data_IF_857682391087
#
_entry.id   IF_857682391087
#
_cell.length_a   1.000
_cell.length_b   1.000
_cell.length_c   1.000
_cell.angle_alpha   90.00
_cell.angle_beta   90.00
_cell.angle_gamma   90.00
#
_symmetry.space_group_name_H-M   'P 1'
#
loop_
_entity.id
_entity.type
_entity.pdbx_description
1 polymer ?
#
# COMPACT_ATOMS: atom_id res chain seq x y z
N UNK A 1 -16.40 16.65 0.87
CA UNK A 1 -17.24 15.99 1.94
C UNK A 1 -18.33 17.12 2.40
N UNK A 2 -17.74 18.02 3.35
CA UNK A 2 -18.79 19.53 3.85
C UNK A 2 -19.84 19.65 3.25
N UNK A 3 -19.97 19.69 1.90
CA UNK A 3 -21.12 19.97 1.28
C UNK A 3 -21.83 18.64 1.04
N UNK A 4 -22.08 17.11 1.31
CA UNK A 4 -22.60 16.26 0.97
C UNK A 4 -22.33 15.65 2.26
N UNK A 5 -23.22 15.59 3.60
CA UNK A 5 -23.75 14.87 4.17
C UNK A 5 -23.33 13.34 3.72
N UNK A 6 -22.70 12.08 4.79
CA UNK A 6 -22.91 10.86 4.63
C UNK A 6 -23.23 10.54 5.80
N UNK A 7 -24.20 9.37 5.70
CA UNK A 7 -24.82 8.01 6.98
C UNK A 7 -23.82 7.56 7.85
N UNK A 8 -22.51 7.77 7.24
CA UNK A 8 -20.99 7.02 8.03
C UNK A 8 -19.85 7.98 8.53
N UNK A 9 -18.98 7.94 8.94
CA UNK A 9 -17.77 8.16 9.55
C UNK A 9 -16.82 8.24 7.29
N UNK A 10 -16.44 9.46 7.40
CA UNK A 10 -15.75 8.92 6.35
C UNK A 10 -14.09 9.67 6.50
N UNK A 11 -13.47 8.58 6.10
CA UNK A 11 -12.13 9.40 6.53
C UNK A 11 -11.35 9.53 4.68
N UNK A 12 -10.29 9.94 4.79
CA UNK A 12 -9.89 10.17 3.37
C UNK A 12 -7.83 9.87 3.49
N UNK A 13 -7.43 9.04 2.75
CA UNK A 13 -6.02 8.71 2.63
C UNK A 13 -5.40 9.88 1.36
N UNK A 14 -3.99 9.97 1.48
CA UNK A 14 -3.89 10.53 -0.17
C UNK A 14 -3.03 9.36 -0.64
N UNK A 15 -3.28 9.47 -1.93
CA UNK A 15 -3.33 8.36 -2.99
C UNK A 15 -1.85 8.69 -3.23
N UNK A 16 -0.60 8.03 -3.20
CA UNK A 16 0.40 7.46 -4.13
C UNK A 16 0.86 8.06 -5.08
N UNK A 17 -0.32 7.02 -6.25
CA UNK A 17 -0.51 7.08 -7.34
C UNK A 17 -0.71 8.79 -8.11
N UNK A 18 -1.64 9.31 -7.22
CA UNK A 18 -2.25 10.54 -7.63
C UNK A 18 -0.79 11.89 -7.42
N UNK A 19 -0.41 11.77 -6.32
CA UNK A 19 1.06 12.47 -6.32
C UNK A 19 2.48 11.84 -7.07
N UNK A 20 2.49 10.75 -7.76
CA UNK A 20 3.25 10.82 -8.73
C UNK A 20 2.86 11.43 -9.82
N UNK A 21 1.21 11.16 -10.22
CA UNK A 21 0.94 11.78 -11.70
C UNK A 21 1.08 13.28 -11.71
N UNK A 22 0.75 13.87 -10.78
CA UNK A 22 0.79 15.60 -10.54
C UNK A 22 2.63 16.03 -10.34
N UNK A 23 3.32 15.15 -9.62
CA UNK A 23 4.88 15.97 -9.32
C UNK A 23 5.52 15.09 -10.73
N UNK A 24 5.37 13.99 -11.64
CA UNK A 24 7.00 13.67 -11.87
C UNK A 24 6.21 14.02 -13.60
N UNK A 25 8.07 14.70 -14.19
CA UNK A 25 7.99 15.03 -15.45
C UNK A 25 7.56 13.82 -16.53
N UNK A 26 7.75 12.07 -15.51
CA UNK A 26 7.93 11.22 -16.55
C UNK A 26 7.47 9.91 -15.76
N UNK A 27 6.10 9.68 -15.26
CA UNK A 27 5.49 9.15 -14.57
C UNK A 27 5.92 7.20 -14.02
N UNK A 28 6.19 6.88 -15.53
CA UNK A 28 6.82 5.48 -15.43
C UNK A 28 8.57 5.29 -14.93
N UNK A 29 9.15 6.44 -14.53
CA UNK A 29 10.34 6.80 -14.26
C UNK A 29 10.37 5.98 -12.76
N UNK A 30 11.61 4.69 -12.19
CA UNK A 30 11.76 4.30 -11.52
C UNK A 30 12.00 5.27 -9.75
N UNK A 31 12.34 6.50 -9.75
CA UNK A 31 13.16 6.79 -8.83
C UNK A 31 12.85 8.93 -9.40
N UNK A 32 12.11 9.42 -8.66
CA UNK A 32 12.22 10.75 -8.70
C UNK A 32 13.14 11.58 -8.63
N UNK A 33 13.49 12.71 -8.86
CA UNK A 33 14.45 13.64 -8.69
C UNK A 33 14.23 14.44 -7.93
N UNK A 34 15.53 14.78 -7.34
CA UNK A 34 15.31 15.07 -5.63
C UNK A 34 13.94 16.42 -5.84
N UNK A 35 14.08 17.84 -6.60
CA UNK A 35 13.18 18.59 -7.30
C UNK A 35 11.71 17.73 -6.74
N UNK A 36 11.55 16.60 -7.84
CA UNK A 36 10.02 15.85 -7.79
C UNK A 36 9.89 15.49 -6.65
N UNK A 37 10.78 14.65 -6.16
CA UNK A 37 10.54 14.03 -4.69
C UNK A 37 10.28 15.74 -3.67
N UNK A 38 10.67 16.38 -3.30
CA UNK A 38 10.26 17.47 -3.13
C UNK A 38 8.63 17.99 -3.05
N UNK A 39 8.62 17.69 -4.01
CA UNK A 39 6.65 18.23 -4.97
C UNK A 39 6.41 17.11 -4.42
N UNK A 40 6.93 16.01 -4.44
CA UNK A 40 5.66 14.93 -4.00
C UNK A 40 5.47 14.82 -2.46
N UNK A 41 6.28 15.53 -1.69
CA UNK A 41 6.54 15.38 0.11
C UNK A 41 5.72 16.92 0.07
N UNK A 42 5.63 17.48 -0.58
CA UNK A 42 4.68 18.57 0.00
C UNK A 42 3.50 18.63 -0.35
N UNK A 43 2.98 17.81 -1.45
CA UNK A 43 1.62 17.32 -1.73
C UNK A 43 0.63 16.31 -0.64
N UNK A 44 1.92 15.55 -0.22
CA UNK A 44 1.70 14.90 1.20
C UNK A 44 0.95 15.74 2.67
N UNK A 45 2.25 16.60 2.46
CA UNK A 45 1.97 17.42 3.90
C UNK A 45 0.53 18.37 3.75
N UNK A 46 0.45 18.73 2.59
CA UNK A 46 -0.92 19.61 2.07
C UNK A 46 -1.75 18.75 2.00
N UNK A 47 -2.30 17.43 2.17
CA UNK A 47 -3.07 16.51 2.10
C UNK A 47 -3.48 16.47 3.61
N UNK A 48 -2.38 16.17 4.35
CA UNK A 48 -2.52 15.67 5.78
C UNK A 48 -3.00 17.12 6.51
N UNK A 49 -3.05 18.67 6.08
CA UNK A 49 -2.89 19.98 6.36
C UNK A 49 -4.50 19.93 6.16
N UNK A 50 -5.16 19.58 4.73
CA UNK A 50 -6.35 19.33 4.62
C UNK A 50 -7.10 18.24 5.48
N UNK A 51 -6.66 17.76 6.44
CA UNK A 51 -7.78 16.45 7.34
C UNK A 51 -7.40 15.48 6.56
N UNK A 52 -6.83 14.72 5.90
CA UNK A 52 -6.15 13.28 5.56
C UNK A 52 -5.79 12.72 6.67
N UNK A 53 -6.53 11.11 6.65
CA UNK A 53 -5.83 10.66 7.62
C UNK A 53 -4.25 9.51 7.55
N UNK A 54 -4.18 10.14 6.77
CA UNK A 54 -2.65 9.27 6.56
C UNK A 54 -2.45 9.13 4.76
N UNK A 55 -1.10 8.41 4.33
CA UNK A 55 -0.91 7.79 3.14
C UNK A 55 -1.26 6.68 2.83
N UNK A 56 -1.67 6.51 1.21
CA UNK A 56 -1.98 5.09 1.17
C UNK A 56 -0.79 4.46 -0.67
N UNK A 57 -0.72 3.68 -0.59
CA UNK A 57 0.05 2.97 -1.78
C UNK A 57 -0.84 1.54 -2.55
N UNK A 58 -1.04 1.60 -3.83
CA UNK A 58 -0.62 0.36 -4.57
C UNK A 58 0.24 -0.23 -5.09
N UNK A 59 1.42 -0.55 -4.40
CA UNK A 59 2.04 -1.21 -5.23
C UNK A 59 2.77 -2.47 -6.59
N UNK A 60 1.08 -2.71 -6.22
CA UNK A 60 0.99 -3.96 -7.80
C UNK A 60 0.55 -2.88 -8.94
N UNK A 61 0.29 -1.88 -8.91
CA UNK A 61 -0.74 -1.17 -9.82
C UNK A 61 0.74 0.12 -10.27
N UNK A 62 0.81 0.38 -11.73
CA UNK A 62 1.74 1.46 -12.04
C UNK A 62 0.52 2.77 -11.68
N UNK A 63 1.58 3.42 -11.58
CA UNK A 63 2.84 4.28 -11.69
C UNK A 63 3.24 3.14 -10.30
N UNK A 64 2.84 3.45 -9.45
CA UNK A 64 3.24 3.08 -8.05
C UNK A 64 4.25 1.75 -8.26
N UNK A 65 4.28 0.54 -9.47
CA UNK A 65 4.96 -0.64 -8.93
C UNK A 65 6.19 -0.65 -8.95
N UNK A 66 6.44 0.68 -9.83
CA UNK A 66 7.83 1.12 -10.41
C UNK A 66 8.30 2.04 -9.48
N UNK A 67 7.84 2.46 -8.15
CA UNK A 67 8.95 3.09 -7.51
C UNK A 67 9.31 2.42 -6.64
N UNK A 68 10.41 2.79 -6.04
CA UNK A 68 11.34 2.91 -4.97
C UNK A 68 11.22 2.36 -3.18
N UNK A 69 11.24 1.78 -2.84
CA UNK A 69 10.78 1.48 -0.81
C UNK A 69 11.43 2.79 -0.64
N UNK A 70 12.64 3.49 -0.66
CA UNK A 70 13.27 4.54 -0.55
C UNK A 70 12.05 6.04 -0.85
N UNK A 71 11.08 6.02 -2.06
CA UNK A 71 10.09 6.92 -2.15
C UNK A 71 9.47 6.95 -1.30
N UNK A 72 8.87 5.60 -1.38
CA UNK A 72 8.08 5.37 -0.56
C UNK A 72 8.07 5.92 1.17
N UNK A 73 9.17 5.39 1.40
CA UNK A 73 9.76 6.00 3.06
C UNK A 73 9.88 7.66 3.41
N UNK A 74 10.09 8.48 2.30
CA UNK A 74 10.26 10.08 2.11
C UNK A 74 8.77 10.10 2.20
N UNK A 75 7.55 9.75 1.36
CA UNK A 75 6.48 10.40 1.67
C UNK A 75 5.89 9.44 2.60
N UNK A 76 6.08 8.88 3.40
CA UNK A 76 5.65 8.08 4.82
C UNK A 76 6.04 9.07 5.92
N UNK A 77 7.52 9.74 5.83
CA UNK A 77 7.83 10.17 6.89
C UNK A 77 7.36 11.77 6.91
N UNK A 78 6.90 12.28 5.87
CA UNK A 78 5.89 13.48 6.01
C UNK A 78 4.89 13.30 6.76
N UNK A 79 4.07 12.28 6.72
CA UNK A 79 2.99 11.97 7.69
C UNK A 79 3.41 12.06 9.17
N UNK A 80 4.00 12.02 9.31
CA UNK A 80 4.85 11.79 11.29
C UNK A 80 4.26 12.18 12.12
N UNK A 81 4.47 13.93 11.79
CA UNK A 81 4.45 14.70 12.71
C UNK A 81 2.90 15.01 12.66
N UNK A 82 1.90 14.41 12.10
CA UNK A 82 0.20 14.58 12.06
C UNK A 82 -0.54 13.27 12.62
N UNK A 83 0.52 12.59 13.08
CA UNK A 83 0.00 11.20 13.82
C UNK A 83 -0.60 10.04 12.68
N UNK A 84 -0.51 10.31 11.11
CA UNK A 84 -0.86 9.95 10.40
C UNK A 84 -0.97 8.11 10.32
N UNK A 85 -1.44 7.18 9.50
CA UNK A 85 -1.05 5.82 9.17
C UNK A 85 -0.58 6.36 7.93
N UNK A 86 0.12 5.01 7.24
CA UNK A 86 0.25 4.45 6.53
C UNK A 86 0.09 3.04 6.03
N UNK A 87 -1.07 3.18 4.78
CA UNK A 87 -2.03 1.96 4.17
C UNK A 87 -1.86 1.75 2.92
N UNK A 88 -1.06 0.46 2.62
CA UNK A 88 -0.72 -0.51 1.67
C UNK A 88 -1.34 -1.83 0.70
N UNK A 89 -1.87 -1.29 -0.27
CA UNK A 89 -1.71 -2.58 -0.96
C UNK A 89 -0.09 -3.09 -1.37
N UNK A 90 -0.13 -4.45 -0.64
CA UNK A 90 1.76 -4.73 -0.89
C UNK A 90 1.61 -4.53 -2.43
N UNK A 91 3.29 -4.59 -2.39
CA UNK A 91 3.60 -4.92 -4.23
C UNK A 91 3.35 -6.27 -4.10
N UNK A 92 3.17 -7.56 -3.83
CA UNK A 92 3.14 -8.58 -4.44
C UNK A 92 2.50 -9.80 -3.35
N UNK A 93 1.36 -10.37 -3.27
CA UNK A 93 0.28 -10.91 -2.55
C UNK A 93 0.43 -12.32 -3.10
N UNK A 94 1.59 -13.03 -4.04
CA UNK A 94 1.43 -13.98 -4.33
C UNK A 94 2.82 -14.83 -4.05
N UNK A 95 3.62 -14.95 -5.13
CA UNK A 95 4.86 -15.33 -4.37
C UNK A 95 5.96 -14.64 -3.37
N UNK A 96 5.36 -13.27 -3.77
CA UNK A 96 6.03 -12.47 -3.19
C UNK A 96 5.61 -11.72 -1.63
N UNK A 97 4.62 -12.51 -1.23
CA UNK A 97 3.65 -12.23 -0.14
C UNK A 97 5.22 -11.50 0.82
N UNK A 98 5.42 -12.68 1.53
CA UNK A 98 6.54 -12.64 2.39
C UNK A 98 7.43 -10.81 2.52
N UNK A 99 7.78 -11.27 1.15
CA UNK A 99 8.72 -9.98 1.05
C UNK A 99 8.45 -8.69 0.92
N UNK A 100 7.04 -8.36 0.76
CA UNK A 100 5.95 -7.34 0.45
C UNK A 100 5.61 -7.46 1.86
N UNK A 101 5.38 -7.97 2.88
CA UNK A 101 5.08 -7.78 4.11
C UNK A 101 5.98 -7.15 5.00
N UNK A 102 7.60 -7.69 4.82
CA UNK A 102 8.67 -6.83 4.90
C UNK A 102 9.22 -5.46 4.51
N UNK A 103 8.72 -5.62 3.15
CA UNK A 103 8.53 -4.18 2.83
C UNK A 103 7.86 -2.87 3.51
N UNK A 104 6.39 -3.71 3.32
CA UNK A 104 5.60 -2.55 4.06
C UNK A 104 5.57 -2.23 5.92
N UNK A 105 6.40 -3.24 6.59
CA UNK A 105 6.87 -3.12 7.98
C UNK A 105 8.12 -1.97 8.13
N UNK A 106 9.32 -2.39 7.06
CA UNK A 106 10.02 -1.64 6.60
C UNK A 106 9.76 -0.27 6.51
N UNK A 107 9.31 -0.13 5.69
CA UNK A 107 8.64 1.64 5.78
C UNK A 107 7.83 2.10 6.53
N UNK A 108 6.89 1.54 7.61
CA UNK A 108 6.47 2.18 9.03
C UNK A 108 7.89 2.51 9.81
N UNK A 109 8.53 1.50 9.99
CA UNK A 109 9.66 1.38 10.74
C UNK A 109 10.58 2.43 10.68
N UNK A 110 10.96 2.57 9.56
CA UNK A 110 12.05 3.61 8.88
C UNK A 110 11.05 4.95 9.26
N UNK A 111 10.13 5.37 8.89
CA UNK A 111 9.72 6.29 8.66
C UNK A 111 8.53 6.62 10.31
N UNK A 112 8.53 5.79 11.39
CA UNK A 112 8.30 5.45 12.91
C UNK A 112 7.07 6.05 12.60
N UNK A 113 5.97 5.38 11.74
CA UNK A 113 4.29 5.12 11.73
C UNK A 113 4.05 4.13 12.24
N UNK A 114 2.37 4.44 12.20
CA UNK A 114 1.66 3.12 12.32
C UNK A 114 1.06 2.58 10.48
N UNK A 115 0.91 1.46 10.93
CA UNK A 115 0.96 0.68 9.36
C UNK A 115 -0.36 -0.34 9.27
N UNK A 116 -0.96 -0.26 8.38
CA UNK A 116 -2.19 -0.77 7.82
C UNK A 116 -1.90 -1.94 6.37
N UNK A 117 -2.23 -2.99 6.63
CA UNK A 117 -1.71 -3.93 5.17
C UNK A 117 -3.33 -4.14 5.00
N UNK A 118 -3.65 -3.77 3.78
CA UNK A 118 -4.86 -3.42 3.32
C UNK A 118 -5.40 -5.23 2.57
N UNK A 119 -6.65 -5.48 2.96
CA UNK A 119 -6.92 -7.06 2.02
C UNK A 119 -5.96 -7.86 2.40
N UNK A 120 -5.41 -8.06 3.23
CA UNK A 120 -4.12 -9.35 3.63
C UNK A 120 -5.19 -10.88 2.54
N UNK A 121 -4.60 -11.27 2.17
CA UNK A 121 -4.75 -12.38 1.11
C UNK A 121 -3.31 -12.98 0.91
N UNK A 122 -3.15 -14.41 0.74
CA UNK A 122 -2.04 -15.58 -0.21
C UNK A 122 -2.77 -15.92 -1.18
N UNK A 123 -2.42 -15.21 -2.05
CA UNK A 123 -3.05 -15.23 -3.76
C UNK A 123 -2.30 -16.19 -4.54
N UNK A 124 -3.32 -17.51 -5.31
CA UNK A 124 -2.94 -18.36 -5.65
C UNK A 124 -2.56 -20.03 -4.82
N UNK A 125 -2.45 -21.04 -5.68
CA UNK A 125 -2.49 -22.37 -5.14
C UNK A 125 -0.97 -22.60 -4.03
N UNK A 126 -0.24 -22.25 -4.83
CA UNK A 126 1.27 -22.39 -4.17
C UNK A 126 1.45 -21.49 -2.59
N UNK A 127 0.53 -20.67 -2.41
CA UNK A 127 0.33 -19.95 -0.95
C UNK A 127 -0.28 -20.17 -0.36
N UNK A 128 -1.86 -20.94 -0.20
CA UNK A 128 -2.35 -21.97 0.41
C UNK A 128 -2.02 -22.67 1.86
N UNK A 129 -2.46 -21.90 2.69
CA UNK A 129 -1.88 -22.29 4.53
C UNK A 129 -1.02 -21.63 4.70
N UNK A 130 -0.63 -20.46 3.82
CA UNK A 130 0.61 -19.72 4.41
C UNK A 130 0.08 -18.35 5.39
N UNK A 131 -1.03 -18.50 5.33
CA UNK A 131 -1.99 -17.19 5.83
C UNK A 131 -1.36 -17.31 7.65
N UNK A 132 -1.37 -18.49 8.27
CA UNK A 132 -0.82 -18.26 9.71
C UNK A 132 0.68 -17.65 10.18
N UNK A 133 1.31 -18.29 8.63
CA UNK A 133 2.77 -18.00 8.60
C UNK A 133 2.90 -16.18 8.74
N UNK A 134 2.22 -15.44 7.25
CA UNK A 134 2.05 -14.17 7.11
C UNK A 134 1.59 -13.45 8.35
N UNK A 135 0.46 -14.16 8.89
CA UNK A 135 -0.06 -13.40 10.74
C UNK A 135 1.17 -13.37 11.35
N UNK A 136 1.89 -14.50 11.53
CA UNK A 136 3.01 -14.85 12.54
C UNK A 136 3.88 -13.67 12.30
N UNK A 137 4.34 -13.52 11.23
CA UNK A 137 4.92 -12.25 10.69
C UNK A 137 4.69 -11.28 10.92
N UNK A 138 3.59 -10.35 11.11
CA UNK A 138 2.50 -9.35 11.78
C UNK A 138 2.76 -9.22 12.92
N UNK A 139 2.56 -9.77 13.46
CA UNK A 139 2.43 -10.29 15.29
C UNK A 139 4.07 -10.31 15.55
N UNK A 140 4.72 -10.65 15.10
CA UNK A 140 6.34 -10.27 15.26
C UNK A 140 6.79 -8.84 15.08
N UNK A 141 6.54 -7.81 14.38
CA UNK A 141 6.90 -6.40 13.78
C UNK A 141 5.53 -6.33 15.08
N UNK A 142 4.84 -6.42 15.20
CA UNK A 142 3.95 -6.07 16.16
C UNK A 142 4.48 -6.17 17.98
N UNK A 143 4.63 -7.14 18.38
CA UNK A 143 5.60 -7.35 19.67
C UNK A 143 6.91 -6.60 19.20
N UNK A 144 7.48 -6.31 18.38
CA UNK A 144 8.76 -5.83 18.41
C UNK A 144 8.84 -3.90 18.41
N UNK A 145 7.25 -3.59 19.00
CA UNK A 145 7.07 -2.18 18.46
C UNK A 145 6.46 -1.59 17.74
N UNK A 146 6.29 -2.11 16.10
CA UNK A 146 5.76 -1.59 15.29
C UNK A 146 4.23 -1.72 15.17
N UNK A 147 3.36 -0.37 15.51
CA UNK A 147 1.84 -0.67 15.57
C UNK A 147 1.49 -0.56 13.90
N UNK A 148 1.52 -1.72 13.19
CA UNK A 148 0.56 -2.64 12.41
C UNK A 148 -0.10 -3.86 12.63
N UNK A 149 -1.19 -3.14 11.63
CA UNK A 149 -2.63 -4.01 11.76
C UNK A 149 -2.61 -4.43 9.99
N UNK A 150 -3.28 -5.26 9.64
CA UNK A 150 -4.22 -5.72 8.46
C UNK A 150 -5.41 -6.04 8.61
N UNK A 151 -6.25 -5.53 7.40
CA UNK A 151 -7.37 -5.98 7.07
C UNK A 151 -7.74 -7.09 6.25
N UNK A 152 -8.89 -8.08 6.21
CA UNK A 152 -9.61 -8.73 5.24
C UNK A 152 -10.99 -8.36 4.80
N UNK A 153 -11.29 -8.74 3.87
CA UNK A 153 -12.80 -9.17 3.54
C UNK A 153 -13.38 -10.16 3.40
N UNK A 154 -14.39 -10.58 3.67
CA UNK A 154 -15.23 -11.95 4.30
C UNK A 154 -15.65 -12.74 2.70
N UNK A 155 -14.98 -12.85 1.73
CA UNK A 155 -15.39 -13.40 0.53
C UNK A 155 -14.53 -14.07 -0.04
N UNK A 156 -14.71 -15.32 -0.82
CA UNK A 156 -13.81 -15.80 -1.37
C UNK A 156 -13.20 -15.53 -2.77
N UNK A 157 -13.96 -14.66 -3.41
CA UNK A 157 -13.88 -14.10 -4.70
C UNK A 157 -12.97 -12.26 -4.48
N UNK A 158 -12.26 -11.87 -5.45
CA UNK A 158 -11.74 -10.69 -5.46
C UNK A 158 -11.94 -9.61 -7.04
N UNK A 159 -11.88 -8.89 -6.91
CA UNK A 159 -12.26 -7.80 -7.99
C UNK A 159 -11.08 -6.88 -8.27
N UNK A 160 -10.41 -6.66 -9.36
CA UNK A 160 -9.49 -6.20 -9.90
C UNK A 160 -9.38 -5.77 -10.94
N UNK A 161 -8.63 -5.03 -11.62
CA UNK A 161 -8.78 -4.23 -13.31
C UNK A 161 -7.55 -6.02 -13.65
N UNK A 162 -8.40 -6.14 -14.80
CA UNK A 162 -7.81 -7.00 -16.14
C UNK A 162 -6.31 -6.97 -15.89
N UNK A 163 -5.50 -6.08 -16.44
CA UNK A 163 -4.01 -5.31 -16.52
C UNK A 163 -3.12 -6.25 -15.58
N UNK A 164 -3.66 -5.44 -14.42
CA UNK A 164 -3.17 -6.13 -13.02
C UNK A 164 -3.51 -7.24 -13.14
N UNK A 165 -4.22 -8.37 -13.05
CA UNK A 165 -4.05 -9.75 -13.70
C UNK A 165 -3.13 -10.42 -14.83
N UNK A 166 -2.93 -9.73 -15.59
CA UNK A 166 -1.91 -9.97 -16.90
C UNK A 166 -0.47 -9.95 -16.23
N UNK A 167 -0.05 -8.63 -15.82
CA UNK A 167 1.21 -8.25 -15.52
C UNK A 167 1.87 -9.25 -14.43
N UNK A 168 1.03 -9.67 -13.10
CA UNK A 168 1.42 -10.39 -12.54
C UNK A 168 1.53 -11.60 -12.27
N UNK A 169 1.39 -12.36 -14.20
CA UNK A 169 1.31 -13.90 -14.33
C UNK A 169 -0.11 -14.52 -13.48
N UNK A 170 -0.39 -13.86 -12.55
CA UNK A 170 -1.72 -14.44 -12.12
C UNK A 170 -2.67 -15.04 -12.57
N UNK A 171 -2.79 -15.68 -14.18
CA UNK A 171 -3.77 -16.17 -14.57
C UNK A 171 -3.04 -17.67 -14.73
N UNK A 172 -3.44 -18.65 -13.83
CA UNK A 172 -2.64 -19.64 -14.16
C UNK A 172 -4.10 -20.77 -14.72
N UNK A 173 -3.71 -21.07 -15.74
CA UNK A 173 -4.72 -21.98 -16.37
C UNK A 173 -5.01 -23.34 -15.75
N UNK A 174 -5.36 -23.30 -14.71
CA UNK A 174 -5.89 -24.47 -13.43
C UNK A 174 -7.15 -24.12 -14.21
N UNK A 175 -7.94 -24.94 -14.79
CA UNK A 175 -9.05 -25.04 -15.23
C UNK A 175 -10.37 -25.04 -13.55
N UNK A 176 -9.71 -25.70 -12.44
CA UNK A 176 -10.16 -25.41 -10.87
C UNK A 176 -10.12 -24.77 -10.45
N UNK A 177 -9.23 -23.52 -10.71
CA UNK A 177 -9.28 -22.81 -9.96
C UNK A 177 -11.04 -21.57 -9.99
N UNK A 178 -11.44 -21.12 -8.87
CA UNK A 178 -12.31 -20.59 -8.65
C UNK A 178 -12.14 -19.20 -8.97
N UNK A 179 -13.06 -18.80 -9.69
CA UNK A 179 -13.32 -17.47 -10.90
C UNK A 179 -13.53 -16.45 -9.62
#
# INVERSE_FOLDING_TARGET
LDNCPTSINVGVLIGHHTIRRDALSIIDKNYPSEEELNKMVNLVEEGMESGCLGFSTGLVYEPGRNSKTEEIIELTKAIKKYNGIYVSHMRNEAEGLFHSIRETANIGLSADVKVEISHLKCVGNSNWGNSVKALSMIDEYSKNGLDIHADQYPYTARSTMLKALLINGTFNDDPNSPM
#
